data_IF_392893963819
#
_entry.id   IF_392893963819
#
_cell.length_a   1.000
_cell.length_b   1.000
_cell.length_c   1.000
_cell.angle_alpha   90.00
_cell.angle_beta   90.00
_cell.angle_gamma   90.00
#
_symmetry.space_group_name_H-M   'P 1'
#
loop_
_entity.id
_entity.type
_entity.pdbx_description
1 polymer ?
#
# COMPACT_ATOMS: atom_id res chain seq x y z
N UNK A 1 -4.91 13.01 13.68
CA UNK A 1 -5.48 13.42 14.61
C UNK A 1 -6.63 13.66 15.06
N UNK A 2 -7.22 13.57 15.50
CA UNK A 2 -8.49 13.87 16.28
C UNK A 2 -8.66 15.08 16.90
N UNK A 3 -9.94 15.73 17.13
CA UNK A 3 -9.79 17.28 17.79
C UNK A 3 -9.55 17.10 18.86
N UNK A 4 -9.79 15.81 19.29
CA UNK A 4 -9.42 15.61 21.18
C UNK A 4 -8.01 15.52 21.39
N UNK A 5 -7.02 15.28 20.34
CA UNK A 5 -5.73 14.64 20.64
C UNK A 5 -5.44 15.86 20.40
N UNK A 6 -5.65 16.95 19.83
CA UNK A 6 -5.08 18.34 19.52
C UNK A 6 -5.48 18.98 20.22
N UNK A 7 -6.80 18.89 21.38
CA UNK A 7 -7.01 19.48 22.53
C UNK A 7 -5.84 19.38 23.75
N UNK A 8 -5.46 17.87 23.68
CA UNK A 8 -4.70 17.73 24.63
C UNK A 8 -3.49 18.08 24.79
N UNK A 9 -2.88 17.97 23.18
CA UNK A 9 -1.37 18.63 22.73
C UNK A 9 -1.22 20.12 23.46
N UNK A 10 -2.47 20.69 23.29
CA UNK A 10 -2.48 22.00 23.00
C UNK A 10 -2.04 22.58 24.59
N UNK A 11 -3.21 21.60 25.70
CA UNK A 11 -3.25 22.40 26.83
C UNK A 11 -1.20 21.78 27.55
N UNK A 12 -0.96 20.50 27.18
CA UNK A 12 0.18 19.74 27.50
C UNK A 12 1.52 20.61 26.64
N UNK A 13 1.32 21.68 25.80
CA UNK A 13 3.04 21.95 24.87
C UNK A 13 2.98 23.22 25.62
N UNK A 14 2.00 24.14 26.41
CA UNK A 14 2.63 25.33 27.32
C UNK A 14 2.65 26.25 26.00
N UNK A 15 2.84 25.96 24.49
CA UNK A 15 3.73 27.00 23.81
C UNK A 15 2.24 27.17 23.14
N UNK A 16 2.30 28.08 21.30
CA UNK A 16 1.42 27.91 20.35
C UNK A 16 1.31 26.78 19.60
N UNK A 17 0.84 26.16 19.25
CA UNK A 17 0.72 25.05 18.11
C UNK A 17 0.53 25.62 16.43
N UNK A 18 1.05 26.01 15.34
CA UNK A 18 0.88 26.30 14.29
C UNK A 18 0.48 25.44 13.50
N UNK A 19 -0.10 25.03 13.23
CA UNK A 19 -0.48 24.34 11.75
C UNK A 19 0.53 24.76 10.55
N UNK A 20 0.83 23.03 10.15
CA UNK A 20 1.75 22.98 9.10
C UNK A 20 1.33 23.35 7.62
N UNK A 21 0.07 22.71 7.36
CA UNK A 21 -0.65 23.43 6.30
C UNK A 21 -0.08 22.65 5.13
N UNK A 22 0.49 21.38 5.19
CA UNK A 22 0.80 20.71 4.09
C UNK A 22 2.21 20.91 3.78
N UNK A 23 3.17 21.11 4.48
CA UNK A 23 4.35 21.68 4.42
C UNK A 23 5.29 20.39 4.32
N UNK A 24 5.18 19.54 5.61
CA UNK A 24 5.43 18.08 5.69
C UNK A 24 5.33 16.96 4.10
N UNK A 25 4.01 17.71 3.88
CA UNK A 25 3.84 16.45 2.52
C UNK A 25 4.77 17.13 1.67
N UNK A 26 4.51 18.51 1.36
CA UNK A 26 5.35 19.45 -0.13
C UNK A 26 7.07 18.85 -0.01
N UNK A 27 7.49 18.85 1.35
CA UNK A 27 9.37 18.80 1.45
C UNK A 27 9.47 16.88 0.24
N UNK A 28 8.42 15.97 0.52
CA UNK A 28 8.15 14.76 0.31
C UNK A 28 7.94 14.37 -1.36
N UNK A 29 7.35 15.36 -2.03
CA UNK A 29 7.06 15.63 -2.84
C UNK A 29 8.05 15.56 -4.00
N UNK A 30 9.28 15.55 -3.64
CA UNK A 30 10.25 15.43 -4.52
C UNK A 30 11.06 15.13 -3.66
N UNK A 31 11.98 13.52 -4.59
CA UNK A 31 12.49 12.96 -3.93
C UNK A 31 13.68 12.95 -4.11
N UNK A 32 14.76 12.49 -3.54
CA UNK A 32 16.60 12.14 -3.61
C UNK A 32 16.11 10.70 -4.41
N UNK A 33 17.71 10.82 -4.86
CA UNK A 33 17.88 9.94 -5.37
C UNK A 33 18.08 8.52 -4.86
N UNK A 34 18.00 8.69 -3.58
CA UNK A 34 18.10 7.17 -2.99
C UNK A 34 17.05 6.47 -2.53
N UNK A 35 15.41 7.93 -2.52
CA UNK A 35 14.63 7.41 -2.14
C UNK A 35 14.00 7.09 -3.59
N UNK A 36 14.27 7.60 -4.65
CA UNK A 36 13.52 6.84 -5.99
C UNK A 36 14.04 5.45 -6.43
N UNK A 37 15.17 5.02 -5.88
CA UNK A 37 16.15 3.68 -5.83
C UNK A 37 15.04 2.58 -5.33
N UNK A 38 14.67 3.09 -3.67
CA UNK A 38 14.22 2.54 -3.13
C UNK A 38 12.64 2.05 -3.86
N UNK A 39 11.70 3.14 -4.48
CA UNK A 39 10.97 3.01 -5.18
C UNK A 39 10.93 1.95 -6.26
N UNK A 40 12.06 2.43 -7.35
CA UNK A 40 12.37 1.32 -8.18
C UNK A 40 12.12 -0.12 -7.98
N UNK A 41 13.36 -0.31 -6.82
CA UNK A 41 13.23 -1.70 -6.46
C UNK A 41 11.87 -2.27 -5.36
N UNK A 42 11.18 -1.69 -4.91
CA UNK A 42 9.74 -1.88 -4.45
C UNK A 42 8.93 -2.21 -5.80
N UNK A 43 9.00 -1.22 -6.62
CA UNK A 43 8.20 -1.94 -8.17
C UNK A 43 8.61 -3.21 -8.70
N UNK A 44 10.05 -3.27 -8.87
CA UNK A 44 10.31 -4.82 -8.85
C UNK A 44 9.71 -5.81 -8.63
N UNK A 45 10.21 -5.80 -7.20
CA UNK A 45 9.20 -6.94 -6.73
C UNK A 45 8.00 -7.24 -6.73
N UNK A 46 7.44 -6.09 -6.88
CA UNK A 46 5.70 -6.32 -7.29
C UNK A 46 5.32 -7.29 -8.64
N UNK A 47 6.30 -6.29 -9.97
CA UNK A 47 6.34 -6.76 -11.31
C UNK A 47 6.93 -8.16 -11.19
N UNK A 48 7.69 -9.05 -10.41
CA UNK A 48 8.51 -10.46 -10.49
C UNK A 48 7.56 -10.83 -9.72
N UNK A 49 6.46 -10.74 -8.66
CA UNK A 49 5.77 -11.22 -8.56
C UNK A 49 4.39 -11.47 -9.07
N UNK A 50 3.85 -10.53 -9.68
CA UNK A 50 2.98 -10.53 -10.41
C UNK A 50 3.49 -11.67 -11.75
N UNK A 51 4.68 -11.43 -11.99
CA UNK A 51 4.59 -12.36 -13.51
C UNK A 51 4.43 -13.94 -13.05
N UNK A 52 5.13 -13.90 -11.88
CA UNK A 52 5.06 -15.29 -11.11
C UNK A 52 3.89 -15.43 -11.67
N UNK A 53 2.86 -14.86 -10.34
CA UNK A 53 1.11 -14.48 -10.73
C UNK A 53 0.77 -15.49 -11.59
N UNK A 54 0.72 -14.88 -12.72
CA UNK A 54 0.23 -15.32 -14.06
C UNK A 54 0.30 -16.32 -14.39
N UNK A 55 1.71 -17.42 -13.94
CA UNK A 55 1.74 -18.60 -14.32
C UNK A 55 0.31 -19.54 -12.86
N UNK A 56 0.05 -18.83 -11.97
CA UNK A 56 -0.67 -19.70 -11.11
C UNK A 56 -2.57 -19.57 -11.64
N UNK A 57 -2.69 -18.40 -11.85
CA UNK A 57 -4.22 -17.43 -12.75
C UNK A 57 -4.72 -19.25 -13.64
N UNK A 58 -5.57 -19.83 -13.20
CA UNK A 58 -6.59 -20.77 -13.85
C UNK A 58 -7.88 -20.96 -13.48
N UNK A 59 -8.78 -21.20 -13.75
CA UNK A 59 -10.40 -21.64 -13.44
C UNK A 59 -10.32 -22.58 -12.24
N UNK A 60 -10.89 -22.29 -11.43
CA UNK A 60 -11.20 -22.69 -10.13
C UNK A 60 -10.35 -22.21 -9.24
N UNK A 61 -9.29 -21.23 -9.26
CA UNK A 61 -8.58 -20.60 -7.93
C UNK A 61 -9.57 -19.27 -7.90
N UNK A 62 -9.69 -19.00 -6.60
CA UNK A 62 -10.56 -18.14 -6.46
C UNK A 62 -9.31 -16.66 -5.99
N UNK A 63 -10.31 -15.64 -5.88
CA UNK A 63 -9.52 -14.22 -5.89
C UNK A 63 -8.87 -14.28 -4.15
N UNK A 64 -9.81 -14.75 -3.29
CA UNK A 64 -8.72 -14.84 -2.03
C UNK A 64 -7.52 -15.66 -2.03
N UNK A 65 -7.07 -16.62 -3.15
CA UNK A 65 -6.02 -17.42 -3.78
C UNK A 65 -5.06 -16.64 -4.19
N UNK A 66 -5.66 -15.89 -4.80
CA UNK A 66 -5.22 -15.38 -6.01
C UNK A 66 -4.02 -13.54 -5.17
N UNK A 67 -4.94 -13.85 -4.08
CA UNK A 67 -4.47 -12.41 -3.34
C UNK A 67 -3.27 -12.72 -2.61
N UNK A 68 -4.00 -14.01 -1.93
CA UNK A 68 -2.87 -15.13 -0.90
C UNK A 68 -1.24 -15.08 -1.85
N UNK A 69 -1.47 -15.42 -2.93
CA UNK A 69 -0.49 -15.93 -3.70
C UNK A 69 0.53 -15.36 -4.03
N UNK A 70 -0.16 -14.10 -4.36
CA UNK A 70 0.48 -12.47 -4.83
C UNK A 70 1.45 -11.76 -3.17
N UNK A 71 0.80 -11.74 -2.18
CA UNK A 71 1.18 -11.53 -0.98
C UNK A 71 2.83 -12.37 -0.61
N UNK A 72 2.08 -13.85 -0.82
CA UNK A 72 3.62 -14.08 -0.88
C UNK A 72 4.82 -14.29 -1.50
N UNK A 73 4.62 -14.07 -2.75
CA UNK A 73 5.50 -13.92 -3.91
C UNK A 73 6.01 -12.58 -3.32
N UNK A 74 5.34 -11.54 -3.46
CA UNK A 74 5.98 -10.41 -3.03
C UNK A 74 6.92 -10.52 -1.50
N UNK A 75 6.64 -10.93 -0.61
CA UNK A 75 7.52 -11.35 0.37
C UNK A 75 8.58 -12.06 0.05
N UNK A 76 8.29 -13.25 -0.87
CA UNK A 76 9.68 -14.29 -1.69
C UNK A 76 10.84 -13.21 -1.82
N UNK A 77 10.28 -11.94 -2.55
CA UNK A 77 11.15 -11.26 -3.30
C UNK A 77 11.75 -10.00 -2.15
N UNK A 78 11.48 -9.62 -0.96
CA UNK A 78 12.15 -9.22 -0.63
C UNK A 78 11.22 -8.56 -0.03
N UNK A 79 9.80 -8.05 -0.35
CA UNK A 79 9.36 -7.19 -0.07
C UNK A 79 9.05 -6.72 1.71
N UNK A 80 8.83 -5.90 2.52
CA UNK A 80 8.84 -5.90 3.59
C UNK A 80 7.31 -6.27 4.49
N UNK A 81 6.03 -5.85 3.27
CA UNK A 81 4.90 -6.16 3.40
C UNK A 81 3.93 -5.46 2.23
N UNK A 82 2.98 -5.38 2.25
CA UNK A 82 1.64 -4.87 1.65
C UNK A 82 1.67 -3.07 2.06
N UNK A 83 1.24 -2.65 0.94
CA UNK A 83 1.16 -0.85 1.16
C UNK A 83 -0.52 -0.67 1.50
N UNK A 84 -1.32 -1.89 1.13
CA UNK A 84 -2.41 -1.59 0.87
C UNK A 84 -3.07 -3.12 0.50
N UNK A 85 -4.81 -3.46 0.95
CA UNK A 85 -4.91 -4.24 1.12
C UNK A 85 -5.25 -5.25 -0.68
N UNK A 86 -4.67 -6.07 -1.03
CA UNK A 86 -4.48 -7.04 -2.40
C UNK A 86 -6.22 -6.48 -3.28
N UNK A 87 -5.92 -6.11 -3.86
CA UNK A 87 -7.82 -6.14 -4.95
C UNK A 87 -7.09 -7.00 -5.90
N UNK A 88 -8.10 -8.34 -5.46
CA UNK A 88 -7.83 -9.09 -6.94
C UNK A 88 -9.16 -9.90 -6.67
N UNK A 89 -9.86 -9.57 -7.76
CA UNK A 89 -11.23 -9.76 -8.53
C UNK A 89 -11.45 -10.08 -9.68
N UNK A 90 -12.33 -10.73 -10.02
CA UNK A 90 -12.73 -11.18 -11.43
C UNK A 90 -14.64 -11.14 -11.78
N UNK A 91 -14.82 -11.35 -12.80
CA UNK A 91 -16.18 -11.43 -13.73
C UNK A 91 -17.04 -10.20 -13.01
N UNK A 92 -18.20 -10.63 -12.31
CA UNK A 92 -19.16 -9.23 -11.99
C UNK A 92 -18.11 -8.10 -10.75
N UNK A 93 -17.44 -9.11 -10.11
CA UNK A 93 -17.25 -8.45 -9.32
C UNK A 93 -15.79 -7.12 -9.43
N UNK A 94 -15.50 -7.41 -10.58
CA UNK A 94 -14.64 -6.77 -11.85
C UNK A 94 -14.77 -5.04 -11.72
N UNK A 95 -16.02 -5.05 -11.81
CA UNK A 95 -16.91 -3.55 -11.77
C UNK A 95 -16.21 -2.92 -10.46
N UNK A 96 -15.78 -3.36 -9.58
CA UNK A 96 -15.79 -2.63 -8.09
C UNK A 96 -14.27 -1.76 -8.31
N UNK A 97 -13.76 -0.52 -8.07
CA UNK A 97 -13.37 -0.01 -7.77
C UNK A 97 -11.90 -0.24 -6.52
N UNK A 98 -12.92 -0.36 -5.58
CA UNK A 98 -12.16 -1.09 -4.21
C UNK A 98 -12.97 -2.63 -3.80
N UNK A 99 -13.06 -3.46 -4.56
CA UNK A 99 -13.59 -4.89 -4.40
C UNK A 99 -12.61 -5.47 -3.48
N UNK A 100 -13.07 -6.22 -2.48
CA UNK A 100 -12.24 -6.95 -1.75
C UNK A 100 -12.68 -8.45 -2.03
N UNK A 101 -11.30 -9.58 -2.49
CA UNK A 101 -11.31 -10.61 -3.34
C UNK A 101 -12.51 -11.62 -2.10
N UNK A 102 -13.01 -12.60 -3.12
CA UNK A 102 -14.00 -13.28 -2.17
C UNK A 102 -13.26 -14.87 -2.67
N UNK A 103 -14.09 -16.02 -2.11
CA UNK A 103 -13.95 -17.09 -2.46
C UNK A 103 -15.23 -17.89 -3.83
#
# INVERSE_FOLDING_TARGET
MSVSEYEKFRRAAGCQLVPLEGRLEKIREIKEEAEVECIVIAQRFAEQAFEELLNYIRPGVTEKQLAAELNYRMLCHGAEGMSFDIIAVSGANSSMPHGVPSD
#
